data_IF_788236218880
#
_entry.id   IF_788236218880
#
_cell.length_a   1.000
_cell.length_b   1.000
_cell.length_c   1.000
_cell.angle_alpha   90.00
_cell.angle_beta   90.00
_cell.angle_gamma   90.00
#
_symmetry.space_group_name_H-M   'P 1'
#
loop_
_entity.id
_entity.type
_entity.pdbx_description
1 polymer ?
#
# COMPACT_ATOMS: atom_id res chain seq x y z
N UNK A 1 -26.31 -2.86 3.86
CA UNK A 1 -24.65 -2.80 4.24
C UNK A 1 -24.21 -1.54 4.46
N UNK A 2 -23.42 -0.83 5.77
CA UNK A 2 -23.09 0.19 5.97
C UNK A 2 -21.67 0.43 5.22
N UNK A 3 -21.21 1.83 4.74
CA UNK A 3 -20.56 1.83 3.87
C UNK A 3 -19.23 2.29 4.19
N UNK A 4 -18.20 1.54 3.78
CA UNK A 4 -16.77 1.41 4.34
C UNK A 4 -16.12 2.66 4.05
N UNK A 5 -15.05 2.95 5.18
CA UNK A 5 -14.26 4.56 4.81
C UNK A 5 -12.99 3.88 4.80
N UNK A 6 -12.46 4.02 3.71
CA UNK A 6 -10.94 3.65 3.68
C UNK A 6 -10.16 5.01 4.02
N UNK A 7 -9.03 4.73 3.92
CA UNK A 7 -7.62 5.47 4.15
C UNK A 7 -6.71 5.29 3.03
N UNK A 8 -6.69 6.25 2.13
CA UNK A 8 -6.33 6.06 0.69
C UNK A 8 -4.96 6.65 0.55
N UNK A 9 -3.46 5.94 0.51
CA UNK A 9 -2.38 6.28 0.26
C UNK A 9 -2.08 6.32 -1.92
N UNK A 10 -1.40 7.41 -2.07
CA UNK A 10 -1.11 7.81 -3.24
C UNK A 10 0.16 6.91 -3.48
N UNK A 11 0.71 6.73 -4.78
CA UNK A 11 2.12 6.59 -5.12
C UNK A 11 3.14 7.66 -5.38
N UNK A 12 4.27 7.43 -5.23
CA UNK A 12 5.11 8.56 -5.33
C UNK A 12 5.29 9.72 -6.33
N UNK A 13 5.70 10.67 -5.77
CA UNK A 13 5.60 11.88 -6.62
C UNK A 13 3.86 12.75 -6.92
N UNK A 14 3.25 12.25 -6.06
CA UNK A 14 1.64 13.01 -6.01
C UNK A 14 1.12 13.70 -5.08
N UNK A 15 1.64 12.96 -3.39
CA UNK A 15 1.22 13.99 -2.32
C UNK A 15 2.02 13.60 -1.65
N UNK A 16 2.44 14.15 -0.01
CA UNK A 16 3.19 13.96 1.20
C UNK A 16 3.60 15.65 0.85
N UNK A 17 4.89 15.72 2.06
CA UNK A 17 5.65 16.73 2.36
C UNK A 17 6.79 16.37 1.89
N UNK A 18 7.02 15.46 1.33
CA UNK A 18 9.05 15.77 0.90
C UNK A 18 8.72 15.86 -0.74
N UNK A 19 9.63 16.76 -1.03
CA UNK A 19 9.92 16.47 -2.30
C UNK A 19 10.63 15.90 -3.28
N UNK A 20 10.56 14.79 -4.41
CA UNK A 20 11.17 13.99 -4.61
C UNK A 20 10.86 13.63 -6.20
N UNK A 21 11.20 13.08 -7.07
CA UNK A 21 11.12 12.92 -8.20
C UNK A 21 9.47 12.16 -8.70
N UNK A 22 9.21 12.47 -10.24
CA UNK A 22 7.60 11.76 -10.39
C UNK A 22 7.75 10.39 -10.00
N UNK A 23 6.72 10.26 -9.87
CA UNK A 23 6.45 8.55 -9.83
C UNK A 23 6.04 7.99 -11.45
N UNK A 24 6.42 6.91 -11.71
CA UNK A 24 5.59 6.33 -12.67
C UNK A 24 4.32 6.69 -12.99
N UNK A 25 4.19 7.43 -14.27
CA UNK A 25 2.56 7.75 -14.98
C UNK A 25 2.43 9.02 -14.32
N UNK A 26 3.16 9.68 -13.50
CA UNK A 26 2.85 11.15 -13.16
C UNK A 26 3.71 12.39 -14.00
N UNK A 27 4.97 11.82 -14.25
CA UNK A 27 6.01 12.84 -15.66
C UNK A 27 4.89 12.96 -16.73
N UNK A 28 4.87 14.74 -17.24
CA UNK A 28 4.22 14.51 -18.00
C UNK A 28 2.65 14.75 -17.73
N UNK A 29 2.03 14.90 -16.61
CA UNK A 29 0.72 14.93 -16.70
C UNK A 29 0.32 16.06 -15.50
N UNK A 30 1.61 16.35 -14.67
CA UNK A 30 1.72 17.25 -13.43
C UNK A 30 2.88 17.94 -13.54
N UNK A 31 2.71 18.85 -13.02
CA UNK A 31 3.84 20.21 -12.61
C UNK A 31 4.31 19.88 -11.13
N UNK A 32 5.72 20.23 -11.31
CA UNK A 32 6.36 19.96 -9.88
C UNK A 32 5.62 21.29 -8.64
N UNK A 33 5.86 20.97 -7.66
CA UNK A 33 6.98 20.14 -7.24
C UNK A 33 6.25 18.68 -7.08
N UNK A 34 6.76 17.94 -7.17
CA UNK A 34 6.34 16.40 -6.69
C UNK A 34 6.80 15.96 -5.21
N UNK A 35 5.72 15.31 -4.68
CA UNK A 35 5.39 15.11 -3.41
C UNK A 35 5.40 13.87 -3.01
N UNK A 36 6.00 13.23 -1.68
CA UNK A 36 5.96 11.63 -1.02
C UNK A 36 6.27 11.71 0.18
N UNK A 37 5.57 10.88 0.80
CA UNK A 37 5.31 10.60 1.92
C UNK A 37 6.26 10.57 2.58
N UNK A 38 7.54 9.85 2.19
CA UNK A 38 8.41 9.63 3.14
C UNK A 38 9.62 9.76 1.69
N UNK A 39 11.29 9.71 1.96
CA UNK A 39 12.15 9.32 1.04
C UNK A 39 12.13 8.62 0.04
N UNK A 40 11.86 8.50 -0.91
CA UNK A 40 11.46 7.65 -1.87
C UNK A 40 12.25 7.39 -3.29
N UNK A 41 13.26 6.53 -3.67
CA UNK A 41 13.65 5.49 -3.05
C UNK A 41 14.17 5.57 -1.36
N UNK A 42 13.92 4.71 -0.49
CA UNK A 42 15.05 5.03 0.80
C UNK A 42 16.12 4.12 0.25
N UNK A 43 17.28 4.05 0.44
CA UNK A 43 18.31 3.53 0.43
C UNK A 43 19.08 2.93 2.01
N UNK A 44 20.00 2.21 2.10
CA UNK A 44 20.77 1.91 2.89
C UNK A 44 21.64 2.94 3.92
N UNK A 45 21.97 4.01 3.33
CA UNK A 45 22.27 5.02 4.14
C UNK A 45 21.55 6.03 4.52
N UNK A 46 20.02 5.78 4.45
CA UNK A 46 19.44 6.85 4.81
C UNK A 46 19.01 6.18 6.23
N UNK A 47 18.79 7.21 7.29
CA UNK A 47 18.07 6.76 8.72
C UNK A 47 16.25 6.19 8.32
N UNK A 48 15.72 6.45 9.45
CA UNK A 48 14.18 6.09 9.72
C UNK A 48 13.73 7.44 10.06
N UNK A 49 13.99 8.50 9.92
CA UNK A 49 13.46 9.84 10.30
C UNK A 49 12.50 10.03 9.78
N UNK A 50 12.33 9.89 8.15
CA UNK A 50 11.08 10.07 7.64
C UNK A 50 10.31 9.30 6.96
N UNK A 51 10.48 8.11 7.26
CA UNK A 51 9.55 7.16 7.47
C UNK A 51 8.60 6.86 8.66
N UNK A 52 8.98 7.38 9.78
CA UNK A 52 9.11 7.41 10.94
C UNK A 52 7.46 8.56 11.76
N UNK A 53 8.39 10.08 10.81
CA UNK A 53 7.23 11.05 10.61
C UNK A 53 5.95 10.88 9.49
N UNK A 54 6.57 9.57 8.69
CA UNK A 54 5.06 9.48 7.95
C UNK A 54 4.28 8.65 8.41
N UNK A 55 4.72 7.90 9.62
CA UNK A 55 3.71 6.67 10.53
C UNK A 55 3.02 7.76 11.48
N UNK A 56 3.65 8.21 11.63
CA UNK A 56 3.18 9.17 12.83
C UNK A 56 2.07 10.14 12.32
N UNK A 57 2.15 10.96 10.94
CA UNK A 57 1.39 11.23 10.38
C UNK A 57 -0.27 10.34 10.21
N UNK A 58 0.38 9.13 10.05
CA UNK A 58 -0.90 8.15 9.57
C UNK A 58 -1.55 8.01 10.89
N UNK A 59 -0.70 7.85 12.24
CA UNK A 59 -1.71 8.09 13.60
C UNK A 59 -2.68 8.92 13.53
N UNK A 60 -2.01 10.24 13.69
CA UNK A 60 -2.83 11.36 13.62
C UNK A 60 -3.93 11.16 12.51
N UNK A 61 -3.78 10.87 11.36
CA UNK A 61 -4.75 10.60 10.57
C UNK A 61 -6.07 9.92 11.21
N UNK A 62 -5.54 8.99 11.30
CA UNK A 62 -6.57 7.78 12.05
C UNK A 62 -7.17 8.52 13.41
N UNK A 63 -6.65 9.27 14.29
CA UNK A 63 -6.75 9.89 15.09
C UNK A 63 -8.17 10.55 15.22
N UNK A 64 -7.99 11.58 14.03
CA UNK A 64 -8.76 13.05 13.55
C UNK A 64 -9.76 12.83 12.73
N UNK A 65 -9.44 12.15 11.67
CA UNK A 65 -10.46 11.72 10.69
C UNK A 65 -11.11 10.09 10.58
N UNK A 66 -10.78 9.33 11.64
CA UNK A 66 -11.03 7.55 11.80
C UNK A 66 -12.58 8.05 12.26
N UNK A 67 -13.25 6.81 13.03
CA UNK A 67 -12.50 5.46 12.33
C UNK A 67 -12.56 4.82 10.87
N UNK A 68 -11.46 4.13 10.01
CA UNK A 68 -11.40 4.02 9.24
C UNK A 68 -11.45 1.98 8.78
N UNK A 69 -12.68 2.69 8.17
CA UNK A 69 -12.57 0.10 8.01
C UNK A 69 -11.31 -0.46 7.18
N UNK A 70 -10.49 0.32 6.73
CA UNK A 70 -10.04 -0.54 5.49
C UNK A 70 -8.87 1.10 4.90
N UNK A 71 -7.65 0.21 4.89
CA UNK A 71 -6.52 0.76 4.20
C UNK A 71 -6.17 1.02 2.95
N UNK A 72 -6.31 1.59 1.36
CA UNK A 72 -5.94 1.34 0.57
C UNK A 72 -4.18 2.05 -0.10
N UNK A 73 -3.79 1.73 -0.87
CA UNK A 73 -2.02 1.80 -0.77
C UNK A 73 -2.26 1.63 -2.67
N UNK A 74 -1.72 2.79 -3.69
CA UNK A 74 -0.81 2.71 -4.94
C UNK A 74 0.09 2.72 -4.96
N UNK A 75 0.92 1.29 -4.98
CA UNK A 75 2.98 1.88 -5.21
C UNK A 75 3.54 2.10 -4.52
N UNK A 76 4.15 3.58 -4.26
CA UNK A 76 4.36 3.69 -2.96
C UNK A 76 3.28 3.67 -1.40
N UNK A 77 1.97 4.02 -2.06
CA UNK A 77 1.46 4.31 -1.09
C UNK A 77 0.78 2.46 0.11
N UNK A 78 0.93 1.87 -1.17
CA UNK A 78 0.90 0.59 -0.40
C UNK A 78 1.97 -0.23 0.28
N UNK A 79 3.76 0.17 -0.10
CA UNK A 79 4.51 -0.12 0.86
C UNK A 79 4.51 0.59 2.24
N UNK A 80 4.08 2.16 1.90
CA UNK A 80 3.74 2.78 3.32
C UNK A 80 2.70 2.07 4.50
N UNK A 81 1.63 1.54 3.77
CA UNK A 81 0.10 0.83 4.69
C UNK A 81 1.33 -0.33 4.90
N UNK A 82 1.70 -1.25 4.27
CA UNK A 82 2.34 -2.26 4.82
C UNK A 82 3.33 -2.44 5.63
N UNK A 83 4.11 -1.33 5.53
CA UNK A 83 5.13 -0.95 6.43
C UNK A 83 4.27 -0.64 7.90
N UNK A 84 3.13 0.50 8.15
CA UNK A 84 2.84 1.17 8.77
C UNK A 84 1.65 -0.14 9.51
N UNK A 85 1.66 -1.03 9.18
CA UNK A 85 0.86 -2.15 9.31
C UNK A 85 1.12 -2.69 10.44
N UNK A 86 2.62 -3.35 9.91
CA UNK A 86 3.32 -4.47 10.31
C UNK A 86 4.44 -3.84 11.53
N UNK A 87 4.68 -2.30 11.49
CA UNK A 87 4.90 -1.73 12.36
C UNK A 87 4.25 -1.28 13.94
N UNK A 88 2.92 -1.29 13.13
CA UNK A 88 1.81 -0.82 14.81
C UNK A 88 2.02 -2.71 15.25
N UNK A 89 1.52 -3.76 13.87
CA UNK A 89 1.32 -5.01 14.87
C UNK A 89 2.69 -5.59 16.28
N UNK A 90 4.45 -4.71 15.26
CA UNK A 90 5.29 -5.01 16.34
C UNK A 90 5.23 -4.31 17.51
N UNK A 91 4.66 -2.89 17.68
CA UNK A 91 4.91 -2.24 18.90
C UNK A 91 3.78 -2.65 19.22
N UNK A 92 2.88 -3.23 18.99
CA UNK A 92 1.25 -3.25 19.86
C UNK A 92 1.34 -4.70 19.55
N UNK A 93 1.77 -5.88 20.18
CA UNK A 93 1.24 -7.19 19.26
C UNK A 93 -0.06 -7.86 20.17
N UNK A 94 -0.06 -7.02 20.94
CA UNK A 94 -1.94 -7.98 22.09
C UNK A 94 -3.28 -6.73 21.26
N UNK A 95 -2.96 -6.00 20.07
CA UNK A 95 -4.14 -5.01 20.01
C UNK A 95 -4.91 -5.69 18.96
N UNK A 96 -5.85 -5.10 18.79
CA UNK A 96 -6.51 -5.63 17.80
C UNK A 96 -5.85 -4.76 15.88
N UNK A 97 -6.13 -5.26 15.30
CA UNK A 97 -5.29 -4.76 13.71
C UNK A 97 -5.94 -3.30 13.68
N UNK A 98 -5.49 -1.98 13.28
CA UNK A 98 -6.14 -0.54 12.99
C UNK A 98 -7.16 -0.53 11.79
N UNK A 99 -7.08 -1.35 10.89
CA UNK A 99 -8.07 -2.06 10.10
C UNK A 99 -8.56 -3.11 9.67
N UNK A 100 -9.68 -3.47 9.14
CA UNK A 100 -10.75 -4.77 9.26
C UNK A 100 -10.46 -4.86 7.58
N UNK A 101 -9.53 -4.23 6.73
CA UNK A 101 -8.92 -4.93 5.50
C UNK A 101 -7.82 -4.17 5.15
N UNK A 102 -7.07 -4.75 4.14
CA UNK A 102 -6.39 -3.83 2.69
C UNK A 102 -6.16 -4.31 1.32
N UNK A 103 -6.47 -2.83 0.79
CA UNK A 103 -6.55 -2.89 -0.36
C UNK A 103 -5.32 -2.64 -1.51
N UNK A 104 -4.61 -3.58 -2.13
CA UNK A 104 -3.18 -3.02 -2.83
C UNK A 104 -3.24 -2.99 -4.23
N UNK A 105 -2.82 -1.88 -4.95
CA UNK A 105 -2.75 -1.62 -6.26
C UNK A 105 -1.52 -1.10 -6.51
N UNK A 106 -0.61 -2.43 -7.47
CA UNK A 106 0.32 -2.28 -8.20
C UNK A 106 1.16 -2.02 -7.55
N UNK A 107 1.20 -2.38 -6.07
CA UNK A 107 2.23 -2.39 -4.64
C UNK A 107 3.66 -3.49 -4.69
N UNK A 108 4.06 -2.88 -3.46
CA UNK A 108 5.52 -3.87 -3.04
C UNK A 108 5.85 -3.85 -1.12
N UNK A 109 6.02 -4.79 -1.13
CA UNK A 109 6.36 -4.94 0.49
C UNK A 109 7.91 -3.42 0.36
N UNK A 110 7.57 -3.25 1.85
CA UNK A 110 8.56 -2.04 2.06
C UNK A 110 10.24 -2.59 2.34
N UNK A 111 10.93 -1.52 1.11
CA UNK A 111 11.74 -2.13 0.64
C UNK A 111 13.13 -0.78 1.17
N UNK A 112 14.35 -1.18 0.68
CA UNK A 112 15.44 -0.34 0.54
C UNK A 112 16.55 -0.51 -0.37
N UNK A 113 17.28 0.30 -1.48
CA UNK A 113 17.78 0.18 -2.35
C UNK A 113 19.20 0.39 -1.78
N UNK A 114 19.98 -0.95 -2.36
CA UNK A 114 21.25 -0.90 -1.92
C UNK A 114 22.34 -0.26 -2.68
N UNK A 115 23.59 -0.40 -2.80
CA UNK A 115 24.73 0.23 -3.11
C UNK A 115 24.91 0.19 -4.86
N UNK A 116 24.24 -0.90 -5.31
CA UNK A 116 24.22 -1.30 -6.20
C UNK A 116 22.63 -0.82 -7.08
N UNK A 117 22.21 0.05 -6.74
CA UNK A 117 20.58 0.03 -6.77
C UNK A 117 19.63 -1.20 -7.05
N UNK A 118 19.64 -2.48 -6.48
CA UNK A 118 18.93 -3.26 -6.08
C UNK A 118 17.70 -3.12 -5.11
N UNK A 119 16.74 -3.21 -4.92
CA UNK A 119 15.72 -3.01 -3.80
C UNK A 119 15.67 -4.33 -3.30
N UNK A 120 15.64 -4.02 -1.80
CA UNK A 120 15.70 -5.09 -0.52
C UNK A 120 14.88 -5.25 0.26
N UNK A 121 14.18 -6.15 0.32
CA UNK A 121 12.65 -6.15 0.96
C UNK A 121 13.22 -6.06 2.16
N UNK A 122 12.48 -5.70 3.45
CA UNK A 122 12.39 -5.39 4.50
C UNK A 122 12.18 -6.59 5.36
N UNK A 123 12.73 -7.08 5.88
CA UNK A 123 12.57 -8.87 6.79
C UNK A 123 11.66 -8.71 8.47
N UNK A 124 10.94 -9.83 8.27
CA UNK A 124 9.92 -9.82 9.58
C UNK A 124 9.36 -9.15 9.32
N UNK A 125 8.47 -9.18 7.90
CA UNK A 125 6.87 -8.76 7.67
C UNK A 125 5.92 -10.37 7.83
N UNK A 126 6.68 -11.20 7.95
CA UNK A 126 5.81 -12.46 7.58
C UNK A 126 5.30 -12.53 9.17
N UNK A 127 3.99 -12.91 8.30
CA UNK A 127 2.55 -13.38 9.76
C UNK A 127 2.40 -12.07 10.46
N UNK A 128 3.10 -10.25 10.34
CA UNK A 128 2.65 -9.43 10.74
C UNK A 128 1.12 -8.67 9.72
N UNK A 129 1.00 -8.65 8.58
CA UNK A 129 -0.90 -8.58 8.11
C UNK A 129 -1.38 -9.92 7.96
N UNK A 130 -2.38 -9.65 8.96
CA UNK A 130 -3.21 -10.68 9.48
C UNK A 130 -4.37 -10.36 8.51
N UNK A 131 -4.36 -8.99 8.37
CA UNK A 131 -6.72 -8.50 8.10
C UNK A 131 -6.71 -9.34 6.48
N UNK A 132 -7.60 -9.42 5.80
CA UNK A 132 -7.95 -9.69 4.50
C UNK A 132 -7.53 -8.78 3.57
N UNK A 133 -7.21 -9.10 2.62
CA UNK A 133 -6.48 -8.17 1.83
C UNK A 133 -6.69 -8.71 -0.01
N UNK A 134 -7.19 -7.66 -0.60
CA UNK A 134 -7.25 -7.72 -2.30
C UNK A 134 -6.42 -7.32 -2.64
N UNK A 135 -5.36 -7.61 -3.74
CA UNK A 135 -4.10 -7.18 -4.53
C UNK A 135 -4.56 -6.91 -6.02
N UNK A 136 -4.50 -6.29 -6.89
CA UNK A 136 -5.19 -5.65 -8.02
C UNK A 136 -3.58 -5.19 -8.48
N UNK A 137 -3.36 -6.22 -10.05
CA UNK A 137 -2.16 -6.48 -10.36
C UNK A 137 -2.15 -6.51 -11.82
N UNK A 138 -1.54 -5.39 -12.28
CA UNK A 138 -0.82 -4.93 -13.77
C UNK A 138 -0.56 -5.96 -14.19
N UNK A 139 -0.22 -7.08 -15.26
CA UNK A 139 0.40 -8.11 -15.70
C UNK A 139 2.08 -7.68 -16.81
N UNK A 140 1.54 -6.17 -17.45
CA UNK A 140 2.76 -5.48 -17.65
C UNK A 140 3.33 -4.76 -16.83
N UNK A 141 3.02 -4.83 -15.83
CA UNK A 141 3.83 -4.04 -14.38
C UNK A 141 4.89 -4.08 -14.48
N UNK A 142 5.86 -3.25 -14.04
CA UNK A 142 7.54 -3.19 -13.84
C UNK A 142 7.51 -3.79 -12.30
N UNK A 143 6.39 -3.60 -11.53
CA UNK A 143 6.49 -4.06 -9.89
C UNK A 143 5.95 -5.44 -9.99
N UNK A 144 5.00 -5.87 -10.93
CA UNK A 144 4.72 -7.03 -11.13
C UNK A 144 4.90 -8.58 -9.73
N UNK A 145 6.56 -8.49 -9.94
CA UNK A 145 6.83 -9.41 -9.21
C UNK A 145 7.01 -8.95 -7.93
N UNK A 146 7.01 -7.62 -7.45
CA UNK A 146 6.88 -7.03 -6.48
C UNK A 146 5.55 -7.29 -5.77
N UNK A 147 4.33 -7.30 -6.60
CA UNK A 147 2.88 -7.20 -5.95
C UNK A 147 2.58 -8.68 -5.39
N UNK A 148 3.15 -9.69 -6.08
CA UNK A 148 3.50 -11.20 -6.08
C UNK A 148 4.12 -11.06 -4.58
N UNK A 149 5.22 -10.74 -4.43
CA UNK A 149 5.95 -10.94 -2.75
C UNK A 149 5.02 -10.33 -2.15
N UNK A 150 4.31 -9.13 -1.89
CA UNK A 150 3.45 -8.55 -1.25
C UNK A 150 2.32 -9.34 -0.89
N UNK A 151 2.05 -10.17 -1.83
CA UNK A 151 0.69 -10.60 -1.66
C UNK A 151 1.36 -12.38 -1.28
N UNK A 152 2.26 -12.82 -1.15
CA UNK A 152 2.70 -13.94 -0.27
C UNK A 152 3.64 -13.70 1.12
N UNK A 153 3.16 -12.70 1.27
CA UNK A 153 3.39 -11.99 2.78
C UNK A 153 2.32 -11.79 3.57
N UNK A 154 1.20 -11.52 2.89
CA UNK A 154 -0.49 -11.83 3.31
C UNK A 154 -0.65 -13.22 3.63
N UNK A 155 -1.63 -12.97 4.75
CA UNK A 155 -2.46 -14.48 5.00
C UNK A 155 -3.28 -15.12 3.60
N UNK A 156 -2.84 -16.07 3.30
CA UNK A 156 -3.10 -16.21 2.06
C UNK A 156 -4.31 -17.32 2.53
N UNK A 157 -5.14 -17.07 3.50
CA UNK A 157 -6.45 -17.65 3.60
C UNK A 157 -7.38 -16.56 3.54
N UNK A 158 -7.32 -15.17 3.34
CA UNK A 158 -7.79 -14.18 3.72
C UNK A 158 -7.61 -13.06 2.45
N UNK A 159 -6.21 -13.38 1.78
CA UNK A 159 -5.78 -12.60 0.86
C UNK A 159 -6.82 -13.25 -1.08
N UNK A 160 -6.73 -12.32 -1.90
CA UNK A 160 -7.59 -12.60 -2.67
C UNK A 160 -6.59 -11.34 -4.13
N UNK A 161 -6.87 -12.07 -5.15
CA UNK A 161 -5.81 -11.54 -6.49
C UNK A 161 -6.70 -10.82 -7.50
N UNK A 162 -6.79 -9.41 -8.05
CA UNK A 162 -7.49 -9.21 -9.49
C UNK A 162 -6.23 -8.66 -10.32
N UNK A 163 -6.18 -9.87 -11.45
CA UNK A 163 -5.14 -9.62 -12.42
C UNK A 163 -6.09 -8.67 -13.09
N UNK A 164 -4.96 -7.86 -13.61
CA UNK A 164 -5.29 -6.64 -15.03
C UNK A 164 -4.11 -6.94 -16.27
N UNK A 165 -4.88 -6.14 -17.64
CA UNK A 165 -3.29 -6.28 -18.95
C UNK A 165 -2.33 -5.00 -18.92
N UNK A 166 -2.78 -4.43 -18.06
CA UNK A 166 -2.30 -2.89 -18.08
C UNK A 166 -0.63 -2.90 -17.25
N UNK A 167 0.14 -1.68 -17.09
CA UNK A 167 1.36 -1.50 -16.87
C UNK A 167 0.96 -0.97 -15.31
N UNK A 168 1.99 -0.25 -15.27
CA UNK A 168 1.88 0.73 -13.44
C UNK A 168 0.70 1.66 -13.07
N UNK A 169 -0.57 1.61 -13.76
CA UNK A 169 -1.56 2.42 -13.67
C UNK A 169 -2.98 1.71 -12.88
N UNK A 170 -3.92 2.55 -12.85
CA UNK A 170 -5.41 2.16 -11.96
C UNK A 170 -6.25 1.76 -13.75
N UNK A 171 -6.41 0.68 -13.19
CA UNK A 171 -7.68 0.32 -14.73
C UNK A 171 -8.96 1.20 -14.89
N UNK A 172 -9.08 1.69 -16.04
CA UNK A 172 -10.27 2.70 -16.38
C UNK A 172 -11.48 1.97 -16.52
N UNK A 173 -11.03 0.74 -17.74
CA UNK A 173 -11.98 0.38 -18.45
C UNK A 173 -13.12 -0.28 -17.76
N UNK A 174 -13.79 -0.37 -17.87
CA UNK A 174 -15.00 -0.38 -17.48
C UNK A 174 -15.24 -2.01 -17.14
N UNK A 175 -14.56 -3.24 -17.58
CA UNK A 175 -14.77 -4.45 -17.00
C UNK A 175 -13.92 -4.57 -16.45
N UNK A 176 -12.49 -4.19 -16.04
CA UNK A 176 -11.49 -3.92 -15.24
C UNK A 176 -12.16 -3.52 -13.66
N UNK A 177 -12.50 -2.42 -14.29
CA UNK A 177 -13.64 -1.25 -13.09
C UNK A 177 -14.42 -2.42 -12.34
N UNK A 178 -15.45 -3.47 -13.84
CA UNK A 178 -16.50 -3.74 -12.81
C UNK A 178 -15.95 -5.06 -11.99
N UNK A 179 -14.72 -5.87 -12.60
CA UNK A 179 -14.03 -7.02 -11.22
C UNK A 179 -13.35 -6.36 -10.20
N UNK A 180 -12.77 -5.08 -10.56
CA UNK A 180 -12.05 -4.70 -9.20
C UNK A 180 -13.61 -4.40 -7.52
N UNK A 181 -14.51 -3.57 -8.22
CA UNK A 181 -15.98 -3.53 -7.43
C UNK A 181 -16.30 -4.47 -7.26
N UNK A 182 -16.69 -5.88 -7.67
CA UNK A 182 -16.97 -6.66 -7.29
C UNK A 182 -16.17 -7.35 -6.09
N UNK A 183 -14.94 -7.21 -6.59
CA UNK A 183 -13.64 -8.16 -5.40
C UNK A 183 -13.66 -6.93 -4.20
N UNK A 184 -13.36 -6.05 -4.28
CA UNK A 184 -13.70 -5.00 -2.94
C UNK A 184 -14.93 -5.13 -2.06
N UNK A 185 -16.15 -5.76 -2.99
CA UNK A 185 -17.94 -5.92 -1.79
C UNK A 185 -17.26 -7.25 -1.63
N UNK A 186 -16.62 -7.70 -2.06
CA UNK A 186 -16.75 -9.53 -1.69
C UNK A 186 -15.53 -9.19 -0.50
N UNK A 187 -14.18 -8.52 -0.27
CA UNK A 187 -13.52 -8.54 0.84
C UNK A 187 -14.14 -7.51 2.01
N UNK A 188 -14.95 -6.67 1.69
CA UNK A 188 -15.86 -6.12 2.65
C UNK A 188 -16.78 -7.02 3.48
N UNK A 189 -17.23 -7.66 2.68
CA UNK A 189 -17.87 -8.89 3.07
C UNK A 189 -17.38 -9.58 3.96
N UNK A 190 -16.03 -9.92 3.77
CA UNK A 190 -15.69 -10.54 4.32
C UNK A 190 -15.03 -10.39 5.76
N UNK A 191 -14.69 -9.00 5.39
CA UNK A 191 -13.85 -8.60 7.12
C UNK A 191 -14.62 -8.09 8.17
N UNK A 192 -16.09 -7.79 7.80
CA UNK A 192 -16.94 -7.51 8.80
C UNK A 192 -17.51 -9.09 10.00
N UNK A 193 -17.06 -9.56 9.69
CA UNK A 193 -17.36 -11.43 10.73
C UNK A 193 -16.16 -12.18 11.19
N UNK A 194 -15.19 -11.25 11.45
CA UNK A 194 -14.24 -11.47 12.41
C UNK A 194 -13.78 -10.77 13.43
#
# INVERSE_FOLDING_TARGET
MPAMRFLCLHGAGTNGEIESLPGPGVEGFYEAPFLSYYKWPRTFHDDEQSIMEAYDLLYETIEEDGPFDGIIGFSHGGALATGFMAHHAAKNPYDSPLFQCAIFFNSMPPFRMDDEQNPIFEKGLEGKIRIPTLHVMGTKDFAYKYSVNLYNLCDSKSSSIVLHDKGHEIPRDGKAVSKIAAAIRDLGSRSMFH
#
